data_IF_335685626081
#
_entry.id   IF_335685626081
#
_cell.length_a   1.000
_cell.length_b   1.000
_cell.length_c   1.000
_cell.angle_alpha   90.00
_cell.angle_beta   90.00
_cell.angle_gamma   90.00
#
_symmetry.space_group_name_H-M   'P 1'
#
loop_
_entity.id
_entity.type
_entity.pdbx_description
1 polymer ?
#
# COMPACT_ATOMS: atom_id res chain seq x y z
N UNK A 1 -0.89 20.87 14.76
CA UNK A 1 -0.92 19.31 13.52
C UNK A 1 0.81 19.50 13.95
N UNK A 2 1.95 18.06 14.78
CA UNK A 2 3.28 18.18 14.29
C UNK A 2 3.31 17.59 13.48
N UNK A 3 4.27 17.44 12.97
CA UNK A 3 4.25 17.08 11.47
C UNK A 3 5.66 15.64 11.70
N UNK A 4 5.16 14.44 11.43
CA UNK A 4 5.68 13.46 11.28
C UNK A 4 6.92 13.49 10.50
N UNK A 5 8.39 13.28 11.46
CA UNK A 5 9.18 13.72 10.93
C UNK A 5 9.62 12.32 9.99
N UNK A 6 9.54 12.28 8.81
CA UNK A 6 9.60 11.25 8.20
C UNK A 6 11.42 10.86 8.07
N UNK A 7 12.18 10.29 8.59
CA UNK A 7 13.61 10.21 8.42
C UNK A 7 13.99 9.55 7.03
N UNK A 8 14.21 10.17 6.13
CA UNK A 8 14.34 9.69 4.51
C UNK A 8 15.03 7.90 4.97
N UNK A 9 14.48 7.21 4.28
CA UNK A 9 14.89 6.18 3.85
C UNK A 9 16.71 5.64 3.22
N UNK A 10 16.52 7.12 2.48
CA UNK A 10 18.01 7.77 1.54
C UNK A 10 18.68 8.65 2.20
N UNK A 11 20.17 8.49 2.82
CA UNK A 11 21.11 9.06 3.62
C UNK A 11 21.57 10.15 2.37
N UNK A 12 21.78 11.26 2.16
CA UNK A 12 22.70 12.51 1.20
C UNK A 12 23.85 12.59 2.16
N UNK A 13 24.94 12.16 1.22
CA UNK A 13 26.48 12.94 1.99
C UNK A 13 26.41 14.34 1.39
N UNK A 14 27.34 15.16 2.33
CA UNK A 14 27.60 16.47 1.73
C UNK A 14 28.29 16.45 0.51
N UNK A 15 29.02 15.97 -0.05
CA UNK A 15 29.01 15.81 -1.47
C UNK A 15 27.68 15.79 -2.38
N UNK A 16 27.11 14.90 -2.25
CA UNK A 16 25.29 14.87 -3.00
C UNK A 16 24.42 16.20 -2.85
N UNK A 17 24.94 16.68 -1.86
CA UNK A 17 23.96 17.88 -1.00
C UNK A 17 24.56 18.85 -1.93
N UNK A 18 26.17 19.09 -1.75
CA UNK A 18 26.87 20.56 -2.84
C UNK A 18 26.52 20.07 -4.38
N UNK A 19 26.52 18.64 -4.32
CA UNK A 19 25.99 18.91 -6.23
C UNK A 19 24.36 19.31 -6.40
N UNK A 20 23.40 19.11 -5.71
CA UNK A 20 22.13 19.60 -5.39
C UNK A 20 22.05 20.73 -5.72
N UNK A 21 23.35 21.82 -5.06
CA UNK A 21 22.77 23.11 -4.97
C UNK A 21 23.25 23.44 -6.21
N UNK A 22 24.95 23.47 -6.80
CA UNK A 22 24.97 23.29 -8.09
C UNK A 22 24.45 23.77 -9.33
N UNK A 23 23.61 22.18 -9.24
CA UNK A 23 22.38 21.71 -10.05
C UNK A 23 21.37 23.11 -10.53
N UNK A 24 20.87 23.24 -9.21
CA UNK A 24 19.63 23.55 -8.23
C UNK A 24 19.83 25.16 -8.35
N UNK A 25 20.90 25.93 -8.82
CA UNK A 25 21.05 27.16 -8.58
C UNK A 25 20.76 27.98 -9.71
N UNK A 26 20.39 27.45 -10.73
CA UNK A 26 19.52 28.81 -12.10
C UNK A 26 18.08 27.99 -11.68
N UNK A 27 17.46 27.42 -10.64
CA UNK A 27 16.10 26.80 -10.39
C UNK A 27 15.98 25.03 -11.19
N UNK A 28 15.13 24.50 -10.33
CA UNK A 28 14.63 23.45 -10.48
C UNK A 28 13.96 23.12 -11.90
N UNK A 29 14.57 22.21 -12.67
CA UNK A 29 13.85 21.80 -13.68
C UNK A 29 13.69 20.43 -13.67
N UNK A 30 12.45 19.28 -14.77
CA UNK A 30 12.32 18.01 -14.38
C UNK A 30 13.64 17.27 -14.86
N UNK A 31 14.43 17.81 -15.89
CA UNK A 31 15.51 17.43 -16.15
C UNK A 31 16.78 17.48 -15.23
N UNK A 32 16.74 18.72 -14.37
CA UNK A 32 17.46 18.47 -13.36
C UNK A 32 17.27 17.27 -12.10
N UNK A 33 15.60 16.99 -12.26
CA UNK A 33 15.53 16.12 -11.06
C UNK A 33 15.86 14.64 -11.81
N UNK A 34 15.36 14.19 -13.17
CA UNK A 34 15.82 13.18 -13.61
C UNK A 34 17.12 12.93 -13.55
N UNK A 35 18.31 13.99 -13.82
CA UNK A 35 19.65 13.39 -14.06
C UNK A 35 19.90 13.36 -12.58
N UNK A 36 19.39 13.67 -11.12
CA UNK A 36 19.68 13.86 -9.83
C UNK A 36 19.36 12.37 -9.75
N UNK A 37 18.25 11.51 -10.10
CA UNK A 37 17.87 10.48 -9.67
C UNK A 37 18.52 9.52 -10.19
N UNK A 38 19.12 9.52 -11.45
CA UNK A 38 20.17 8.53 -12.03
C UNK A 38 21.16 8.62 -11.72
N UNK A 39 21.94 9.80 -10.99
CA UNK A 39 22.76 9.60 -10.67
C UNK A 39 23.15 9.56 -9.37
N UNK A 40 22.38 9.33 -8.50
CA UNK A 40 22.01 9.32 -6.89
C UNK A 40 21.29 7.77 -7.21
N UNK A 41 20.76 7.09 -7.94
CA UNK A 41 20.19 6.16 -8.15
C UNK A 41 18.87 5.81 -6.87
N UNK A 42 18.07 7.08 -6.62
CA UNK A 42 17.13 7.90 -5.71
C UNK A 42 16.39 7.79 -6.17
N UNK A 43 14.90 7.29 -6.08
CA UNK A 43 13.71 7.66 -6.41
C UNK A 43 13.36 8.89 -6.23
N UNK A 44 12.80 9.69 -7.39
CA UNK A 44 12.29 11.44 -7.72
C UNK A 44 11.68 11.66 -6.45
N UNK A 45 11.09 10.70 -5.28
CA UNK A 45 10.55 10.99 -3.69
C UNK A 45 11.60 12.03 -3.58
N UNK A 46 12.47 11.15 -3.47
CA UNK A 46 13.53 11.50 -2.26
C UNK A 46 14.12 12.46 -3.20
N UNK A 47 14.98 12.84 -4.08
CA UNK A 47 15.06 13.66 -4.95
C UNK A 47 14.70 15.66 -4.10
N UNK A 48 13.27 15.19 -4.89
CA UNK A 48 12.63 16.33 -5.14
C UNK A 48 12.18 16.32 -3.18
N UNK A 49 12.34 15.72 -2.23
CA UNK A 49 11.66 16.19 -1.24
C UNK A 49 12.65 16.40 -0.11
N UNK A 50 14.21 16.41 -0.56
CA UNK A 50 15.43 16.51 -0.36
C UNK A 50 15.50 18.18 -0.98
N UNK A 51 15.44 18.46 -2.58
CA UNK A 51 15.64 20.09 -2.65
C UNK A 51 14.44 20.91 -2.10
N UNK A 52 13.44 20.68 -1.63
CA UNK A 52 12.77 21.04 -1.09
C UNK A 52 12.78 21.26 -0.11
N UNK A 53 13.51 20.45 0.98
CA UNK A 53 14.24 20.92 2.15
C UNK A 53 15.28 21.76 2.01
N UNK A 54 15.96 21.34 1.11
CA UNK A 54 17.55 22.97 1.13
C UNK A 54 16.99 23.77 0.38
N UNK A 55 15.31 24.47 0.02
CA UNK A 55 14.81 25.81 -0.29
C UNK A 55 14.68 25.58 -1.33
N UNK A 56 14.44 24.78 -2.41
CA UNK A 56 14.59 25.20 -3.49
C UNK A 56 12.66 24.99 -3.92
N UNK A 57 12.15 26.18 -4.64
CA UNK A 57 10.99 25.22 -6.03
C UNK A 57 11.39 24.07 -6.11
N UNK A 58 9.91 22.47 -6.17
CA UNK A 58 10.44 22.28 -7.03
C UNK A 58 9.09 22.04 -7.94
N UNK A 59 9.20 21.72 -9.39
CA UNK A 59 7.85 21.47 -10.25
C UNK A 59 7.52 20.28 -9.55
N UNK A 60 5.78 20.68 -9.72
CA UNK A 60 5.51 19.66 -9.77
C UNK A 60 5.50 18.52 -11.05
N UNK A 61 5.18 16.95 -10.97
CA UNK A 61 5.65 16.22 -12.00
C UNK A 61 4.55 16.34 -13.30
N UNK A 62 4.91 16.38 -14.57
CA UNK A 62 4.38 16.70 -15.57
C UNK A 62 3.72 15.90 -15.15
N UNK A 63 2.10 16.21 -16.12
CA UNK A 63 0.71 14.97 -15.97
C UNK A 63 1.14 14.29 -17.09
N UNK A 64 0.80 12.30 -16.65
CA UNK A 64 0.86 12.44 -17.52
C UNK A 64 0.35 12.62 -18.92
N UNK A 65 1.25 12.21 -20.32
CA UNK A 65 0.61 12.30 -21.64
C UNK A 65 -0.81 11.65 -21.52
N UNK A 66 -1.82 12.30 -22.14
CA UNK A 66 -2.72 11.77 -22.33
C UNK A 66 -3.08 10.34 -23.12
N UNK A 67 -3.80 10.08 -22.57
CA UNK A 67 -3.85 8.39 -23.02
C UNK A 67 -4.39 8.31 -24.15
N UNK A 68 -5.15 8.95 -25.06
CA UNK A 68 -5.77 9.27 -26.00
C UNK A 68 -5.53 10.50 -26.75
N UNK A 69 -5.47 10.44 -27.95
CA UNK A 69 -5.05 11.16 -28.50
C UNK A 69 -6.12 12.43 -29.35
N UNK A 70 -6.06 13.40 -29.75
CA UNK A 70 -7.55 14.14 -30.22
C UNK A 70 -8.35 13.25 -31.33
N UNK A 71 -7.43 12.74 -32.15
CA UNK A 71 -7.84 11.91 -33.49
C UNK A 71 -8.52 10.62 -32.81
N UNK A 72 -7.97 10.21 -31.76
CA UNK A 72 -8.30 8.84 -31.33
C UNK A 72 -9.62 9.36 -30.02
N UNK A 73 -9.93 10.08 -29.82
CA UNK A 73 -10.98 10.63 -28.86
C UNK A 73 -11.99 10.81 -29.58
N UNK A 74 -11.98 11.49 -31.21
CA UNK A 74 -12.93 11.88 -32.50
C UNK A 74 -13.45 10.64 -32.51
N UNK A 75 -12.52 9.35 -32.78
CA UNK A 75 -12.65 8.01 -33.29
C UNK A 75 -13.20 7.13 -32.93
N UNK A 76 -13.26 7.18 -31.19
CA UNK A 76 -13.91 6.65 -30.54
C UNK A 76 -15.23 7.12 -30.13
N UNK A 77 -15.30 8.51 -29.71
CA UNK A 77 -16.89 9.30 -30.31
C UNK A 77 -17.86 8.59 -31.18
N UNK A 78 -17.34 8.87 -32.32
CA UNK A 78 -18.01 8.29 -33.54
C UNK A 78 -18.10 6.95 -33.45
N UNK A 79 -17.37 5.78 -32.90
CA UNK A 79 -17.63 4.40 -32.76
C UNK A 79 -18.32 4.29 -31.82
N UNK A 80 -18.31 4.98 -30.68
CA UNK A 80 -19.45 4.56 -29.52
C UNK A 80 -20.87 4.69 -30.29
N UNK A 81 -21.12 6.15 -31.23
CA UNK A 81 -22.63 6.53 -31.68
C UNK A 81 -22.86 5.18 -32.96
N UNK A 82 -22.15 5.01 -33.55
CA UNK A 82 -22.41 4.07 -34.77
C UNK A 82 -22.74 2.78 -34.10
N UNK A 83 -22.42 2.77 -33.04
CA UNK A 83 -22.37 1.02 -32.57
C UNK A 83 -22.88 1.39 -30.91
N UNK A 84 -23.80 1.87 -30.78
CA UNK A 84 -24.85 2.75 -29.73
C UNK A 84 -25.75 1.38 -28.70
N UNK A 85 -25.13 1.30 -27.51
CA UNK A 85 -25.65 0.09 -26.78
C UNK A 85 -25.56 -1.66 -27.76
N UNK A 86 -24.80 -1.87 -28.28
CA UNK A 86 -24.39 -3.04 -29.17
C UNK A 86 -23.46 -3.90 -28.60
N UNK A 87 -21.82 -3.23 -28.51
CA UNK A 87 -20.88 -4.28 -27.70
C UNK A 87 -20.57 -3.43 -26.32
N UNK A 88 -20.40 -4.00 -25.66
CA UNK A 88 -19.72 -4.19 -24.12
C UNK A 88 -18.10 -3.46 -24.54
N UNK A 89 -17.52 -2.65 -22.98
CA UNK A 89 -16.47 -2.08 -23.17
C UNK A 89 -15.37 -2.81 -23.29
N UNK A 90 -15.62 -4.42 -22.92
CA UNK A 90 -14.47 -5.33 -23.41
C UNK A 90 -14.63 -5.49 -24.90
N UNK A 91 -15.81 -5.78 -25.74
CA UNK A 91 -16.04 -6.28 -27.14
C UNK A 91 -14.88 -4.89 -27.64
N UNK A 92 -15.49 -3.64 -27.30
CA UNK A 92 -15.45 -1.83 -28.19
C UNK A 92 -13.27 -2.08 -27.57
N UNK A 93 -13.30 -2.76 -26.66
CA UNK A 93 -11.55 -2.53 -26.42
C UNK A 93 -10.92 -3.86 -27.40
N UNK A 94 -11.49 -4.82 -27.80
CA UNK A 94 -11.11 -5.59 -28.71
C UNK A 94 -10.82 -5.37 -30.30
N UNK A 95 -11.82 -4.34 -30.38
CA UNK A 95 -12.37 -4.54 -32.28
C UNK A 95 -11.90 -2.47 -32.06
N UNK A 96 -11.62 -1.81 -31.57
CA UNK A 96 -11.33 -0.48 -31.40
C UNK A 96 -9.90 0.18 -31.56
N UNK A 97 -8.88 0.46 -32.50
CA UNK A 97 -7.76 1.00 -32.51
C UNK A 97 -6.82 -0.34 -32.58
N UNK A 98 -6.92 -1.14 -32.97
CA UNK A 98 -6.21 -2.44 -32.72
C UNK A 98 -6.00 -2.74 -31.44
N UNK A 99 -6.64 -2.90 -30.60
CA UNK A 99 -6.95 -2.91 -28.78
C UNK A 99 -5.71 -2.51 -28.50
N UNK A 100 -5.51 -1.17 -28.79
CA UNK A 100 -4.69 -0.65 -28.24
C UNK A 100 -5.10 -0.29 -27.15
N UNK A 101 -6.50 0.02 -26.36
CA UNK A 101 -7.02 0.42 -25.33
C UNK A 101 -7.35 -0.28 -24.19
N UNK A 102 -7.74 -0.62 -23.13
CA UNK A 102 -8.06 -1.58 -22.00
C UNK A 102 -9.11 -0.88 -22.08
N UNK A 103 -10.65 -1.82 -21.86
CA UNK A 103 -11.95 -1.79 -21.56
C UNK A 103 -11.98 -0.65 -20.10
N UNK A 104 -11.23 -0.57 -19.56
CA UNK A 104 -11.29 0.85 -18.38
C UNK A 104 -10.93 1.90 -19.28
N UNK A 105 -9.90 2.01 -19.95
CA UNK A 105 -9.78 3.29 -20.59
C UNK A 105 -10.84 3.44 -21.51
N UNK A 106 -11.34 2.69 -22.42
CA UNK A 106 -12.61 2.88 -23.04
C UNK A 106 -13.57 3.41 -22.25
N UNK A 107 -14.47 2.79 -20.96
CA UNK A 107 -15.09 3.36 -20.03
C UNK A 107 -14.91 4.95 -19.52
N UNK A 108 -13.46 4.98 -19.31
CA UNK A 108 -12.90 6.19 -18.71
C UNK A 108 -13.02 7.36 -19.65
N UNK A 109 -12.50 7.01 -20.94
CA UNK A 109 -13.10 8.39 -21.74
C UNK A 109 -14.63 8.55 -22.28
N UNK A 110 -15.46 7.07 -22.39
CA UNK A 110 -16.48 7.49 -22.41
C UNK A 110 -17.07 8.20 -21.64
N UNK A 111 -17.33 7.94 -20.16
CA UNK A 111 -17.78 8.69 -18.91
C UNK A 111 -16.62 10.42 -19.26
N UNK A 112 -15.66 10.30 -19.83
CA UNK A 112 -15.06 11.73 -19.72
C UNK A 112 -16.04 12.75 -20.77
N UNK A 113 -16.48 11.95 -22.27
CA UNK A 113 -17.35 12.40 -23.11
C UNK A 113 -18.90 11.93 -22.58
N UNK A 114 -19.14 11.96 -21.79
CA UNK A 114 -20.55 11.98 -21.21
C UNK A 114 -21.64 10.74 -22.09
N UNK A 115 -20.69 9.60 -23.03
CA UNK A 115 -21.37 8.66 -23.93
C UNK A 115 -20.74 7.40 -23.20
N UNK A 116 -21.28 7.10 -21.86
CA UNK A 116 -21.43 6.18 -21.24
C UNK A 116 -22.62 5.00 -21.78
N UNK A 117 -24.15 5.88 -21.83
CA UNK A 117 -25.18 5.28 -22.34
C UNK A 117 -24.61 4.68 -23.74
N UNK A 118 -23.58 4.38 -24.79
CA UNK A 118 -23.82 4.00 -25.71
C UNK A 118 -23.14 2.44 -25.85
N UNK A 119 -22.31 2.38 -24.36
CA UNK A 119 -21.58 1.28 -24.13
C UNK A 119 -22.80 0.10 -23.54
N UNK A 120 -22.83 -0.89 -24.31
CA UNK A 120 -23.38 -1.95 -23.90
C UNK A 120 -23.09 -2.86 -22.23
N UNK A 121 -23.81 -2.09 -21.13
CA UNK A 121 -23.60 -2.92 -19.57
C UNK A 121 -23.47 -4.24 -20.10
N UNK A 122 -22.29 -4.85 -19.87
CA UNK A 122 -21.70 -5.72 -19.01
C UNK A 122 -22.42 -6.91 -18.24
N UNK A 123 -22.67 -8.37 -19.04
CA UNK A 123 -23.41 -9.16 -17.82
C UNK A 123 -22.80 -9.15 -16.61
N UNK A 124 -23.67 -9.45 -15.54
CA UNK A 124 -22.50 -9.27 -14.35
C UNK A 124 -22.43 -10.68 -14.61
N UNK A 125 -20.92 -11.09 -14.29
CA UNK A 125 -19.98 -12.18 -14.44
C UNK A 125 -20.57 -12.93 -13.22
N UNK A 126 -21.24 -13.98 -12.77
CA UNK A 126 -21.79 -14.47 -11.82
C UNK A 126 -20.54 -15.86 -11.00
N UNK A 127 -20.16 -14.94 -10.06
CA UNK A 127 -18.96 -15.31 -9.78
C UNK A 127 -18.88 -16.74 -9.23
N UNK A 128 -18.42 -17.58 -10.19
CA UNK A 128 -18.71 -19.17 -9.32
C UNK A 128 -18.85 -19.00 -7.88
N UNK A 129 -19.43 -19.69 -7.11
CA UNK A 129 -20.08 -19.96 -5.73
C UNK A 129 -18.74 -20.58 -5.50
N UNK A 130 -17.77 -20.12 -4.58
CA UNK A 130 -16.66 -20.86 -4.26
C UNK A 130 -16.51 -21.81 -2.99
N UNK A 131 -17.58 -22.28 -2.48
CA UNK A 131 -18.35 -23.24 -2.06
C UNK A 131 -19.72 -23.96 -2.47
N UNK A 132 -19.76 -25.70 -2.69
CA UNK A 132 -20.79 -25.58 -2.60
C UNK A 132 -21.83 -26.33 -1.81
N UNK A 133 -22.68 -26.42 -1.95
CA UNK A 133 -23.98 -27.19 -0.93
C UNK A 133 -23.67 -28.26 0.10
N UNK A 134 -22.65 -29.22 -0.38
CA UNK A 134 -21.99 -29.91 -0.15
C UNK A 134 -20.91 -29.50 1.57
N UNK A 135 -20.42 -28.78 0.77
CA UNK A 135 -19.07 -27.91 1.53
C UNK A 135 -19.73 -27.13 2.95
N UNK A 136 -20.73 -26.40 2.52
CA UNK A 136 -21.83 -25.47 3.37
C UNK A 136 -22.34 -26.88 4.67
N UNK A 137 -22.74 -27.56 4.25
CA UNK A 137 -23.23 -28.79 5.24
C UNK A 137 -22.36 -29.25 5.81
N UNK A 138 -20.95 -29.72 5.41
CA UNK A 138 -20.23 -30.28 6.39
C UNK A 138 -19.54 -29.01 7.24
N UNK A 139 -18.98 -27.69 6.40
CA UNK A 139 -18.48 -26.69 7.58
C UNK A 139 -19.39 -26.33 8.45
N UNK A 140 -20.73 -26.72 8.43
CA UNK A 140 -21.75 -26.45 9.17
C UNK A 140 -21.61 -27.55 10.47
N UNK A 141 -21.81 -28.79 10.28
CA UNK A 141 -21.77 -29.91 11.21
C UNK A 141 -20.50 -30.04 11.64
N UNK A 142 -19.43 -29.85 11.34
CA UNK A 142 -18.18 -29.64 11.63
C UNK A 142 -17.81 -28.26 12.99
N UNK A 143 -18.52 -26.97 12.70
CA UNK A 143 -18.94 -26.26 13.49
C UNK A 143 -19.42 -26.27 14.74
N UNK A 144 -20.53 -27.67 14.61
CA UNK A 144 -21.85 -27.97 15.61
C UNK A 144 -20.78 -29.10 16.23
N UNK A 145 -19.96 -29.41 15.73
CA UNK A 145 -19.20 -30.71 16.58
C UNK A 145 -17.85 -29.56 16.95
N UNK A 146 -18.00 -28.52 17.30
CA UNK A 146 -16.48 -27.83 17.73
C UNK A 146 -15.52 -28.10 17.39
N UNK A 147 -15.08 -28.39 15.67
CA UNK A 147 -13.83 -28.68 14.91
C UNK A 147 -13.25 -27.17 14.89
N UNK A 148 -11.93 -27.53 14.96
CA UNK A 148 -10.99 -26.42 14.36
C UNK A 148 -11.22 -25.91 13.29
N UNK A 149 -10.65 -24.58 13.13
CA UNK A 149 -10.98 -23.93 12.01
C UNK A 149 -10.04 -24.60 10.73
N UNK A 150 -8.85 -25.06 11.91
CA UNK A 150 -7.72 -26.04 10.69
C UNK A 150 -8.76 -27.16 10.13
N UNK A 151 -9.05 -27.99 10.75
CA UNK A 151 -9.65 -29.40 10.34
C UNK A 151 -10.70 -28.88 9.84
N UNK A 152 -11.94 -27.74 9.56
CA UNK A 152 -12.63 -27.27 8.41
C UNK A 152 -12.41 -27.15 7.41
N UNK A 153 -10.91 -26.83 7.46
CA UNK A 153 -10.25 -26.07 6.18
C UNK A 153 -9.81 -27.22 5.65
N UNK A 154 -9.09 -28.63 6.21
CA UNK A 154 -9.04 -29.79 5.72
C UNK A 154 -9.96 -30.46 5.21
N UNK A 155 -11.05 -30.55 5.88
CA UNK A 155 -12.20 -31.38 5.49
C UNK A 155 -12.90 -30.62 4.20
N UNK A 156 -12.89 -29.57 3.46
CA UNK A 156 -13.59 -29.10 2.63
C UNK A 156 -12.24 -28.78 1.72
N UNK A 157 -11.23 -29.13 1.54
CA UNK A 157 -9.86 -28.85 0.83
C UNK A 157 -9.98 -27.06 0.30
N UNK A 158 -9.89 -26.35 1.43
CA UNK A 158 -9.75 -24.94 1.33
C UNK A 158 -8.48 -24.12 2.28
N UNK A 159 -8.22 -23.40 1.95
CA UNK A 159 -7.40 -22.66 3.06
C UNK A 159 -8.25 -22.25 4.28
N UNK A 160 -7.48 -21.93 5.52
CA UNK A 160 -7.76 -21.36 6.23
C UNK A 160 -8.80 -20.13 6.28
N UNK A 161 -7.70 -19.00 5.45
CA UNK A 161 -8.60 -17.73 5.08
C UNK A 161 -9.89 -17.83 4.99
N UNK A 162 -10.08 -18.96 3.30
CA UNK A 162 -11.01 -18.57 2.82
C UNK A 162 -12.12 -19.49 3.26
N UNK A 163 -12.01 -20.37 4.68
CA UNK A 163 -12.91 -21.00 5.47
C UNK A 163 -13.40 -19.77 6.58
N UNK A 164 -12.46 -19.13 6.97
CA UNK A 164 -12.97 -18.23 8.22
C UNK A 164 -13.71 -17.15 7.32
N UNK A 165 -13.70 -16.83 6.03
CA UNK A 165 -14.40 -15.76 5.13
C UNK A 165 -16.19 -16.29 4.80
N UNK A 166 -16.14 -17.76 5.00
CA UNK A 166 -17.30 -18.23 4.81
C UNK A 166 -18.01 -18.63 6.12
N UNK A 167 -17.15 -18.65 7.20
CA UNK A 167 -18.33 -18.75 8.69
C UNK A 167 -18.58 -17.45 9.11
N UNK A 168 -17.97 -16.30 8.53
CA UNK A 168 -18.52 -14.96 8.70
C UNK A 168 -19.70 -14.93 7.72
N UNK A 169 -19.89 -15.18 6.65
CA UNK A 169 -21.23 -15.06 5.71
C UNK A 169 -22.01 -16.07 5.82
N UNK A 170 -22.02 -17.15 6.85
CA UNK A 170 -22.87 -17.84 7.20
C UNK A 170 -23.31 -17.64 8.74
N UNK A 171 -22.48 -16.69 9.36
CA UNK A 171 -22.87 -16.32 10.79
C UNK A 171 -22.23 -16.99 12.21
N UNK A 172 -20.94 -18.24 11.42
CA UNK A 172 -20.62 -19.22 11.97
C UNK A 172 -19.38 -18.79 12.44
N UNK A 173 -18.78 -19.76 13.79
CA UNK A 173 -16.96 -19.43 13.97
C UNK A 173 -16.93 -20.66 14.29
N UNK A 174 -15.54 -21.03 14.43
CA UNK A 174 -14.58 -22.12 14.68
C UNK A 174 -13.75 -21.37 15.39
N UNK A 175 -12.71 -22.08 16.91
CA UNK A 175 -11.65 -22.13 17.07
C UNK A 175 -10.21 -22.18 16.48
N UNK A 176 -9.38 -21.65 16.60
CA UNK A 176 -8.35 -21.72 15.72
C UNK A 176 -7.41 -22.16 16.24
N UNK A 177 -6.65 -23.29 16.16
CA UNK A 177 -5.66 -23.87 16.99
C UNK A 177 -4.51 -23.52 17.28
N UNK A 178 -4.22 -22.95 16.25
CA UNK A 178 -2.42 -22.18 16.74
C UNK A 178 -2.77 -20.12 16.39
N UNK A 179 -3.60 -20.02 17.56
CA UNK A 179 -3.27 -18.57 17.73
C UNK A 179 -2.25 -17.99 17.63
N UNK A 180 -1.89 -17.13 16.86
CA UNK A 180 -0.54 -16.33 16.89
C UNK A 180 -0.54 -15.93 18.77
N UNK A 181 0.18 -16.22 19.08
CA UNK A 181 0.45 -15.49 20.71
C UNK A 181 0.14 -13.88 20.80
N UNK A 182 -0.80 -13.51 21.65
CA UNK A 182 -0.51 -11.65 21.47
C UNK A 182 0.89 -11.33 21.60
N UNK A 183 1.17 -10.74 20.62
CA UNK A 183 2.35 -10.28 20.60
C UNK A 183 2.92 -9.20 21.73
N UNK A 184 3.56 -10.23 22.85
CA UNK A 184 4.08 -9.69 23.90
C UNK A 184 4.81 -8.41 23.46
N UNK A 185 5.01 -7.90 25.01
CA UNK A 185 6.18 -6.63 24.82
C UNK A 185 7.42 -7.03 24.45
N UNK A 186 7.83 -6.58 23.08
CA UNK A 186 9.16 -7.05 23.42
C UNK A 186 10.61 -6.78 24.09
N UNK A 187 9.78 -5.60 25.16
CA UNK A 187 10.34 -5.07 26.14
C UNK A 187 10.05 -5.07 27.60
N UNK A 188 9.02 -6.08 27.91
CA UNK A 188 8.17 -6.30 29.05
C UNK A 188 9.29 -6.60 30.12
N UNK A 189 9.36 -5.60 31.12
CA UNK A 189 10.11 -5.53 32.65
C UNK A 189 11.19 -4.66 32.11
N UNK A 190 11.35 -3.81 31.48
CA UNK A 190 12.47 -3.02 31.10
C UNK A 190 12.64 -2.45 32.32
N UNK A 191 11.26 -1.66 32.70
CA UNK A 191 10.85 -0.92 34.00
C UNK A 191 11.66 -1.67 35.28
N UNK A 192 11.93 -2.45 35.45
CA UNK A 192 12.70 -3.66 36.68
C UNK A 192 14.20 -3.17 36.43
N UNK A 193 14.40 -2.66 35.52
CA UNK A 193 16.04 -2.68 34.68
C UNK A 193 16.52 -1.34 34.84
N UNK A 194 15.89 -0.34 35.40
CA UNK A 194 16.09 1.13 35.19
C UNK A 194 17.94 1.50 35.60
N UNK A 195 18.39 0.79 36.37
CA UNK A 195 19.35 0.84 37.28
C UNK A 195 20.53 0.41 35.79
N UNK A 196 20.44 -0.22 34.75
CA UNK A 196 20.96 0.22 33.84
C UNK A 196 21.48 0.74 32.34
N UNK A 197 22.66 0.95 31.99
CA UNK A 197 22.66 1.11 31.07
C UNK A 197 22.21 1.21 29.62
N UNK A 198 21.54 2.29 28.81
CA UNK A 198 20.83 1.74 27.56
C UNK A 198 21.65 0.49 26.56
N UNK A 199 23.07 0.30 26.47
CA UNK A 199 23.98 -0.46 25.96
C UNK A 199 23.53 -2.05 27.02
N UNK A 200 23.57 -1.72 28.14
CA UNK A 200 23.17 -3.36 28.73
C UNK A 200 21.71 -3.36 28.63
N UNK A 201 21.06 -2.89 28.80
CA UNK A 201 19.28 -2.90 28.21
C UNK A 201 19.01 -3.56 26.95
N UNK A 202 19.89 -2.62 25.95
CA UNK A 202 20.23 -3.43 24.39
C UNK A 202 20.50 -4.55 24.30
N UNK A 203 21.66 -5.16 24.95
CA UNK A 203 22.21 -6.13 25.35
C UNK A 203 21.06 -7.46 25.65
N UNK A 204 20.54 -7.26 26.88
CA UNK A 204 19.79 -7.95 27.72
C UNK A 204 18.43 -8.16 26.72
N UNK A 205 17.39 -7.47 26.17
CA UNK A 205 16.31 -7.70 24.71
C UNK A 205 16.59 -7.70 23.83
N UNK A 206 18.47 -7.78 23.31
CA UNK A 206 18.26 -8.47 22.14
C UNK A 206 18.24 -7.28 21.33
N UNK A 207 18.22 -5.97 21.19
CA UNK A 207 17.83 -5.00 20.61
C UNK A 207 19.01 -3.72 20.25
N UNK A 208 19.02 -3.14 19.87
CA UNK A 208 19.49 -2.02 19.38
C UNK A 208 19.25 -0.72 20.25
N UNK A 209 20.42 -0.27 20.38
CA UNK A 209 20.74 1.00 21.23
C UNK A 209 19.34 2.22 21.18
N UNK A 210 19.31 2.29 19.69
CA UNK A 210 18.31 3.19 19.61
C UNK A 210 16.91 2.82 19.62
N UNK A 211 16.79 1.59 19.20
CA UNK A 211 15.21 0.79 19.63
C UNK A 211 14.96 1.14 21.38
N UNK A 212 15.92 1.15 22.10
CA UNK A 212 15.98 0.75 23.54
C UNK A 212 15.67 2.45 24.30
N UNK A 213 16.26 3.29 23.67
CA UNK A 213 15.81 5.06 23.57
C UNK A 213 14.42 4.80 23.45
N UNK A 214 14.06 4.74 21.99
CA UNK A 214 12.71 5.06 21.84
C UNK A 214 11.81 4.68 22.39
N UNK A 215 12.45 3.07 23.00
CA UNK A 215 11.00 3.04 23.97
C UNK A 215 11.21 3.86 25.35
N UNK A 216 12.28 3.72 26.14
CA UNK A 216 12.49 4.94 27.20
C UNK A 216 11.68 5.97 26.93
N UNK A 217 11.97 6.35 26.01
CA UNK A 217 11.16 8.00 25.38
C UNK A 217 9.46 7.48 25.62
N UNK A 218 9.40 6.63 24.38
CA UNK A 218 7.69 6.34 24.60
C UNK A 218 7.31 6.03 25.86
N UNK A 219 7.69 5.47 26.77
CA UNK A 219 7.27 5.24 28.14
C UNK A 219 7.61 5.65 29.17
N UNK A 220 7.99 7.31 28.80
CA UNK A 220 8.83 8.13 29.65
C UNK A 220 9.69 7.32 31.28
N UNK A 221 10.44 6.73 30.68
CA UNK A 221 11.53 6.48 31.91
C UNK A 221 12.75 6.44 31.38
N UNK A 222 13.52 6.91 32.77
CA UNK A 222 15.00 7.12 32.45
C UNK A 222 15.52 5.91 33.20
N UNK A 223 16.66 5.91 32.01
CA UNK A 223 17.53 4.55 32.72
C UNK A 223 18.60 5.50 32.97
N UNK A 224 20.13 4.83 33.89
CA UNK A 224 21.37 5.01 34.21
C UNK A 224 21.90 6.18 33.46
N UNK A 225 22.05 6.51 32.29
CA UNK A 225 22.57 7.41 31.07
C UNK A 225 22.04 7.67 30.43
N UNK A 226 20.37 7.54 30.51
CA UNK A 226 19.85 8.19 29.35
C UNK A 226 18.40 8.56 29.93
N UNK A 227 17.45 9.59 30.49
CA UNK A 227 16.55 10.78 30.53
C UNK A 227 15.82 11.00 29.24
N UNK A 228 14.70 10.58 29.39
CA UNK A 228 13.54 11.14 27.81
C UNK A 228 13.40 12.93 28.60
N UNK A 229 13.57 13.77 27.58
CA UNK A 229 12.59 14.74 27.89
C UNK A 229 11.09 15.12 28.50
N UNK A 230 10.39 14.08 28.12
CA UNK A 230 9.10 13.52 28.30
C UNK A 230 9.04 12.91 29.85
N UNK A 231 10.30 12.75 30.65
CA UNK A 231 10.33 12.02 31.99
C UNK A 231 11.01 13.42 33.09
N UNK A 232 10.95 14.50 32.52
CA UNK A 232 11.65 15.71 33.21
C UNK A 232 10.60 16.25 33.69
N UNK A 233 9.49 16.26 33.71
CA UNK A 233 8.69 16.49 34.82
C UNK A 233 8.19 16.77 36.22
#
# INVERSE_FOLDING_TARGET
MKGKNKMSKFEYTDEMVSRMNEVASGGVTEDIIESLVDEFEFPRRSVTAKLRKLGYDVPKKPGAAPVFSADETEALAKFLEENSGSHTADEISASFADAKFTARQINGKALSLEMTSHIKPAEKKVTPKTYTEAEETTISEMVESSAYLEDIAEAVGKSVNSVRGKLLSMGLKAEQKNRKATKSDPYEGIDEMLDSTVEELAANFDKTVRGVKTVLTRRGLACSDYTPKSAEA
#
